data_IF_695310369377
#
_entry.id   IF_695310369377
#
_cell.length_a   1.000
_cell.length_b   1.000
_cell.length_c   1.000
_cell.angle_alpha   90.00
_cell.angle_beta   90.00
_cell.angle_gamma   90.00
#
_symmetry.space_group_name_H-M   'P 1'
#
loop_
_entity.id
_entity.type
_entity.pdbx_description
1 polymer ?
#
# COMPACT_ATOMS: atom_id res chain seq x y z
N UNK A 1 7.00 2.42 -6.51
CA UNK A 1 7.55 2.79 -5.66
C UNK A 1 9.12 1.47 -5.52
N UNK A 2 9.69 2.01 -4.55
CA UNK A 2 10.45 0.85 -4.16
C UNK A 2 10.40 -0.45 -2.86
N UNK A 3 10.77 -1.83 -3.12
CA UNK A 3 10.42 -2.69 -2.15
C UNK A 3 10.72 -1.61 -0.75
N UNK A 4 11.76 -1.52 -0.50
CA UNK A 4 11.90 -1.17 1.02
C UNK A 4 10.88 0.25 1.10
N UNK A 5 10.12 0.51 0.60
CA UNK A 5 8.79 1.53 0.73
C UNK A 5 7.80 0.47 1.04
N UNK A 6 7.54 0.11 0.65
CA UNK A 6 6.44 -1.34 1.11
C UNK A 6 6.69 -1.59 1.87
N UNK A 7 8.04 -2.07 2.32
CA UNK A 7 8.16 -3.39 3.75
C UNK A 7 7.90 -1.95 4.69
N UNK A 8 8.36 -0.65 4.60
CA UNK A 8 7.98 0.64 6.14
C UNK A 8 6.44 0.76 6.24
N UNK A 9 6.05 0.72 4.55
CA UNK A 9 4.07 0.64 4.96
C UNK A 9 3.69 -0.40 5.40
N UNK A 10 4.66 -1.79 5.29
CA UNK A 10 3.54 -3.02 5.84
C UNK A 10 4.26 -3.51 7.00
N UNK A 11 4.91 -2.17 7.40
CA UNK A 11 6.15 -2.85 8.61
C UNK A 11 5.23 -3.62 9.84
N UNK A 12 5.73 -4.15 10.47
CA UNK A 12 5.01 -4.54 11.30
C UNK A 12 5.54 -4.09 12.71
N UNK A 13 4.05 -3.26 13.80
CA UNK A 13 5.20 -2.25 15.15
C UNK A 13 6.36 -2.90 15.49
N UNK A 14 7.56 -2.30 16.04
CA UNK A 14 8.97 -2.59 16.94
C UNK A 14 8.11 -2.23 18.58
N UNK A 15 7.80 -1.45 18.79
CA UNK A 15 7.18 -1.10 20.03
C UNK A 15 5.93 -1.41 20.55
N UNK A 16 6.48 -1.99 22.30
CA UNK A 16 5.82 -2.64 22.52
C UNK A 16 4.30 -1.32 22.63
N UNK A 17 4.10 -0.63 23.06
CA UNK A 17 3.10 0.23 22.85
C UNK A 17 2.08 -0.09 21.39
N UNK A 18 2.98 -0.04 20.76
CA UNK A 18 2.06 -0.32 18.89
C UNK A 18 1.71 -1.42 19.00
N UNK A 19 2.12 -2.65 19.59
CA UNK A 19 2.37 -3.81 19.59
C UNK A 19 0.58 -4.09 20.77
N UNK A 20 0.73 -3.54 21.98
CA UNK A 20 -0.59 -3.73 22.70
C UNK A 20 -1.45 -2.87 22.39
N UNK A 21 -1.47 -1.84 21.35
CA UNK A 21 -2.46 -1.27 20.51
C UNK A 21 -3.02 -1.97 19.66
N UNK A 22 -2.34 -2.64 18.64
CA UNK A 22 -2.66 -3.06 17.53
C UNK A 22 -2.84 -4.44 17.34
N UNK A 23 -2.18 -5.34 17.98
CA UNK A 23 -2.41 -6.62 18.53
C UNK A 23 -3.04 -7.06 19.79
N UNK A 24 -3.96 -6.31 20.62
CA UNK A 24 -4.29 -7.35 21.59
C UNK A 24 -5.94 -7.54 21.05
N UNK A 25 -6.27 -8.62 21.36
CA UNK A 25 -7.17 -9.66 21.37
C UNK A 25 -8.13 -8.98 22.31
N UNK A 26 -9.72 -8.43 21.45
CA UNK A 26 -10.90 -8.86 22.28
C UNK A 26 -11.36 -9.99 22.62
N UNK A 27 -12.10 -10.28 23.46
CA UNK A 27 -12.58 -11.30 24.23
C UNK A 27 -12.93 -12.36 22.83
N UNK A 28 -14.14 -11.87 22.14
CA UNK A 28 -15.10 -12.68 20.81
C UNK A 28 -13.82 -13.38 20.28
N UNK A 29 -12.38 -12.63 19.89
CA UNK A 29 -11.89 -13.04 19.74
C UNK A 29 -10.92 -14.60 20.12
N UNK A 30 -10.28 -14.33 21.72
CA UNK A 30 -10.13 -14.78 22.24
C UNK A 30 -10.92 -16.79 22.75
N UNK A 31 -12.11 -16.32 22.18
CA UNK A 31 -13.29 -17.25 22.54
C UNK A 31 -12.98 -17.85 20.82
N UNK A 32 -13.11 -17.41 20.01
CA UNK A 32 -12.90 -18.37 18.57
C UNK A 32 -11.46 -18.87 18.20
N UNK A 33 -10.59 -18.22 19.37
CA UNK A 33 -9.03 -19.32 19.47
C UNK A 33 -9.43 -20.50 20.31
N UNK A 34 -9.86 -20.29 21.30
CA UNK A 34 -10.13 -21.13 22.21
C UNK A 34 -10.80 -22.35 21.37
N UNK A 35 -11.81 -22.38 20.72
CA UNK A 35 -12.36 -23.34 20.12
C UNK A 35 -11.51 -24.37 18.94
N UNK A 36 -10.20 -23.95 18.72
CA UNK A 36 -9.27 -24.67 18.41
C UNK A 36 -8.76 -26.03 18.85
N UNK A 37 -9.04 -27.12 18.28
CA UNK A 37 -8.27 -27.85 19.15
C UNK A 37 -6.84 -28.37 19.14
N UNK A 38 -5.66 -28.37 20.37
CA UNK A 38 -4.78 -28.59 20.24
C UNK A 38 -3.82 -27.09 20.42
N UNK A 39 -3.19 -27.22 21.15
CA UNK A 39 -1.99 -25.69 21.51
C UNK A 39 -1.36 -24.97 20.23
N UNK A 40 -1.04 -25.81 19.34
CA UNK A 40 -0.01 -25.41 18.18
C UNK A 40 -1.01 -24.72 17.15
N UNK A 41 -2.53 -25.44 17.13
CA UNK A 41 -3.93 -24.87 16.13
C UNK A 41 -3.69 -23.64 16.83
N UNK A 42 -4.24 -23.81 18.40
CA UNK A 42 -4.45 -22.47 18.57
C UNK A 42 -3.70 -21.11 18.75
N UNK A 43 -2.22 -21.57 18.71
CA UNK A 43 -1.44 -20.26 18.56
C UNK A 43 -1.50 -20.20 17.21
N UNK A 44 -1.00 -20.81 16.26
CA UNK A 44 -1.41 -20.51 14.97
C UNK A 44 -2.78 -19.88 14.44
N UNK A 45 -3.68 -20.37 14.74
CA UNK A 45 -4.93 -19.47 14.61
C UNK A 45 -5.19 -17.97 15.07
N UNK A 46 -4.25 -17.99 16.12
CA UNK A 46 -4.22 -16.75 16.76
C UNK A 46 -3.02 -15.51 16.31
N UNK A 47 -1.84 -16.22 15.92
CA UNK A 47 -0.92 -15.48 14.74
C UNK A 47 -1.65 -15.00 13.19
N UNK A 48 -2.80 -15.88 12.82
CA UNK A 48 -3.34 -15.74 11.65
C UNK A 48 -4.50 -14.38 11.40
N UNK A 49 -5.32 -14.63 12.81
CA UNK A 49 -6.02 -13.31 13.19
C UNK A 49 -5.51 -12.38 13.55
N UNK A 50 -4.49 -12.47 13.78
CA UNK A 50 -3.33 -11.05 14.25
C UNK A 50 -3.18 -10.48 12.65
N UNK A 51 -2.48 -10.99 11.95
CA UNK A 51 -2.35 -10.96 10.64
C UNK A 51 -3.45 -10.35 9.97
N UNK A 52 -4.48 -10.76 9.90
CA UNK A 52 -5.97 -10.46 9.27
C UNK A 52 -6.06 -8.83 9.81
N UNK A 53 -6.27 -9.11 11.08
CA UNK A 53 -6.81 -7.54 11.39
C UNK A 53 -5.32 -6.64 11.70
N UNK A 54 -4.36 -6.52 11.52
CA UNK A 54 -3.15 -6.15 11.08
C UNK A 54 -2.00 -6.62 10.63
N UNK A 55 -1.38 -6.54 9.66
CA UNK A 55 -1.78 -5.23 8.57
C UNK A 55 -2.97 -5.11 7.69
N UNK A 56 -4.21 -6.49 7.62
CA UNK A 56 -4.52 -6.78 6.76
C UNK A 56 -4.51 -8.03 5.60
N UNK A 57 -3.50 -8.48 6.06
CA UNK A 57 -2.72 -9.62 5.34
C UNK A 57 -3.03 -11.03 5.63
N UNK A 58 -3.17 -11.90 4.55
CA UNK A 58 -3.30 -13.36 4.46
C UNK A 58 -1.63 -13.67 4.82
N UNK A 59 -1.34 -14.01 6.12
CA UNK A 59 0.58 -14.65 6.38
C UNK A 59 0.64 -15.86 5.06
N UNK A 60 -0.38 -16.54 4.85
CA UNK A 60 0.05 -17.81 4.37
C UNK A 60 1.18 -19.11 4.82
N UNK A 61 2.20 -19.45 4.15
CA UNK A 61 3.10 -19.97 5.00
C UNK A 61 4.02 -19.42 5.17
N UNK A 62 4.47 -18.00 5.05
CA UNK A 62 5.28 -17.22 5.69
C UNK A 62 5.63 -17.36 7.43
N UNK A 63 6.81 -17.03 7.80
CA UNK A 63 7.19 -17.06 8.96
C UNK A 63 6.21 -15.38 9.72
N UNK A 64 5.74 -15.49 10.98
CA UNK A 64 5.83 -14.21 11.31
C UNK A 64 6.85 -13.66 12.02
N UNK A 65 6.68 -12.31 12.15
CA UNK A 65 7.46 -11.56 12.46
C UNK A 65 7.67 -12.18 14.37
N UNK A 66 8.29 -11.84 14.88
CA UNK A 66 8.99 -12.51 16.20
C UNK A 66 8.75 -11.69 17.55
N UNK A 67 8.37 -10.99 17.03
CA UNK A 67 7.63 -9.84 18.31
C UNK A 67 5.98 -9.86 17.87
N UNK A 68 5.63 -10.17 17.09
CA UNK A 68 3.80 -10.62 17.12
C UNK A 68 3.61 -11.83 17.68
N UNK A 69 4.78 -13.05 16.85
CA UNK A 69 4.46 -14.22 17.43
C UNK A 69 4.33 -14.46 19.50
N UNK A 70 5.27 -13.60 19.42
CA UNK A 70 5.69 -13.24 21.23
C UNK A 70 4.31 -12.86 21.58
N UNK A 71 3.86 -11.72 21.65
CA UNK A 71 2.79 -11.03 21.97
C UNK A 71 1.46 -12.26 21.53
N UNK A 72 1.26 -12.46 20.66
CA UNK A 72 0.08 -13.04 20.72
C UNK A 72 0.31 -14.58 21.37
N UNK A 73 1.20 -15.47 21.45
CA UNK A 73 1.91 -16.61 22.33
C UNK A 73 1.24 -16.26 24.00
N UNK A 74 1.58 -14.87 24.59
CA UNK A 74 1.45 -14.45 25.62
C UNK A 74 0.15 -14.07 26.36
N UNK A 75 -0.39 -13.42 25.09
CA UNK A 75 -2.06 -13.25 25.22
C UNK A 75 -2.89 -14.60 25.12
N UNK A 76 -2.65 -15.79 24.44
CA UNK A 76 -3.31 -17.33 24.53
C UNK A 76 -2.59 -18.18 25.81
N UNK A 77 -1.55 -17.48 26.37
CA UNK A 77 -1.04 -18.52 26.89
C UNK A 77 -0.18 -19.94 26.81
N UNK A 78 0.05 -19.68 25.50
CA UNK A 78 1.10 -20.98 25.02
C UNK A 78 2.23 -20.52 24.63
N UNK A 79 3.15 -21.80 24.75
CA UNK A 79 4.57 -21.16 24.58
C UNK A 79 4.71 -21.37 22.68
N UNK A 80 5.66 -20.03 22.48
CA UNK A 80 5.61 -19.99 21.06
C UNK A 80 6.65 -20.57 20.05
N UNK A 81 7.30 -22.05 20.89
CA UNK A 81 7.85 -22.74 19.97
C UNK A 81 6.89 -23.95 19.42
N UNK A 82 5.59 -24.29 19.80
CA UNK A 82 4.79 -24.87 19.42
C UNK A 82 4.15 -24.14 17.77
N UNK A 83 4.75 -22.73 17.87
CA UNK A 83 4.64 -22.08 16.19
C UNK A 83 5.19 -23.52 14.72
N UNK A 84 6.38 -23.97 15.01
CA UNK A 84 6.71 -25.18 14.37
C UNK A 84 5.80 -26.21 14.23
N UNK A 85 4.92 -26.59 15.03
CA UNK A 85 4.12 -27.91 15.07
C UNK A 85 2.66 -27.12 14.59
N UNK A 86 2.47 -26.01 14.15
CA UNK A 86 1.57 -25.34 13.36
C UNK A 86 1.52 -25.82 12.10
N UNK A 87 -0.04 -26.20 11.35
CA UNK A 87 0.24 -26.16 9.71
C UNK A 87 1.56 -27.08 9.19
N UNK A 88 1.64 -27.93 9.72
CA UNK A 88 2.50 -29.06 8.98
C UNK A 88 1.78 -29.83 7.94
N UNK A 89 0.50 -29.81 7.83
CA UNK A 89 -0.27 -29.69 6.69
C UNK A 89 -0.67 -28.62 6.38
N UNK A 90 -0.20 -28.27 5.15
CA UNK A 90 -0.93 -26.94 4.04
C UNK A 90 -2.63 -26.61 4.59
N UNK A 91 -3.00 -27.65 4.73
CA UNK A 91 -4.64 -27.97 4.84
C UNK A 91 -5.20 -26.90 5.66
N UNK A 92 -4.67 -27.51 6.72
CA UNK A 92 -5.24 -26.78 8.18
C UNK A 92 -4.50 -25.01 8.38
N UNK A 93 -3.38 -24.70 7.26
CA UNK A 93 -3.42 -23.35 7.83
C UNK A 93 -4.49 -22.52 6.33
N UNK A 94 -4.85 -23.48 5.21
CA UNK A 94 -5.70 -22.98 4.25
C UNK A 94 -7.22 -22.67 5.07
N UNK A 95 -7.74 -23.72 5.82
CA UNK A 95 -8.95 -24.00 6.21
C UNK A 95 -9.01 -22.88 7.58
N UNK A 96 -8.26 -22.41 8.14
CA UNK A 96 -7.99 -21.63 9.64
C UNK A 96 -8.47 -20.12 8.78
N UNK A 97 -7.31 -19.99 7.91
CA UNK A 97 -7.51 -18.68 7.17
C UNK A 97 -8.75 -18.15 5.79
N UNK A 98 -9.80 -19.44 5.87
CA UNK A 98 -10.91 -19.31 5.19
C UNK A 98 -11.98 -19.10 6.32
N UNK A 99 -11.83 -19.53 6.98
CA UNK A 99 -12.19 -19.65 8.75
C UNK A 99 -12.35 -18.09 9.17
N UNK A 100 -11.20 -17.66 9.60
CA UNK A 100 -11.12 -16.16 9.49
C UNK A 100 -11.69 -15.26 8.73
N UNK A 101 -11.91 -15.52 7.46
CA UNK A 101 -11.89 -14.50 6.80
C UNK A 101 -13.57 -14.44 7.04
N UNK A 102 -14.69 -15.76 7.11
CA UNK A 102 -15.75 -15.77 7.30
C UNK A 102 -16.26 -14.98 8.75
N UNK A 103 -15.46 -15.36 9.55
CA UNK A 103 -15.68 -14.62 10.74
C UNK A 103 -15.46 -12.80 11.39
N UNK A 104 -14.45 -12.66 10.25
CA UNK A 104 -14.21 -11.31 10.62
C UNK A 104 -15.29 -10.86 9.08
N UNK A 105 -15.86 -11.21 8.52
CA UNK A 105 -16.23 -10.52 7.29
C UNK A 105 -15.40 -10.00 6.33
N UNK A 106 -14.26 -10.40 6.34
CA UNK A 106 -13.19 -10.04 5.24
C UNK A 106 -13.10 -10.72 3.74
N UNK A 107 -12.91 -9.36 3.20
CA UNK A 107 -13.66 -9.60 1.44
C UNK A 107 -12.30 -9.90 1.02
N UNK A 108 -11.67 -10.19 -0.41
CA UNK A 108 -10.73 -10.40 -1.39
C UNK A 108 -10.76 -9.01 -1.84
N UNK A 109 -9.63 -8.81 -2.54
CA UNK A 109 -10.12 -7.39 -3.44
C UNK A 109 -10.27 -8.64 -4.51
N UNK A 110 -11.05 -7.53 -5.44
CA UNK A 110 -11.84 -8.13 -6.75
C UNK A 110 -11.93 -6.84 -7.74
N UNK A 111 -12.04 -7.06 -9.25
CA UNK A 111 -11.56 -6.03 -9.85
C UNK A 111 -12.80 -4.68 -9.31
N UNK A 112 -14.17 -5.03 -9.25
CA UNK A 112 -14.90 -4.16 -8.68
C UNK A 112 -14.34 -3.42 -7.48
N UNK A 113 -13.90 -3.99 -6.50
CA UNK A 113 -12.79 -3.50 -5.64
C UNK A 113 -11.55 -2.47 -6.05
N UNK A 114 -11.06 -2.78 -6.91
CA UNK A 114 -10.06 -2.34 -7.57
C UNK A 114 -10.83 -0.81 -8.64
N UNK A 115 -11.52 -0.83 -9.10
CA UNK A 115 -12.23 0.25 -9.58
C UNK A 115 -13.03 1.23 -8.67
N UNK A 116 -13.39 0.88 -7.43
CA UNK A 116 -13.81 1.67 -6.90
C UNK A 116 -12.79 2.19 -5.44
N UNK A 117 -11.77 1.55 -5.60
CA UNK A 117 -10.68 2.36 -4.85
C UNK A 117 -9.65 3.29 -6.06
N UNK A 118 -9.57 2.55 -6.60
CA UNK A 118 -8.60 3.84 -7.96
C UNK A 118 -9.92 5.22 -7.93
N UNK A 119 -11.04 5.14 -7.85
CA UNK A 119 -12.00 6.05 -7.79
C UNK A 119 -11.95 6.98 -6.18
N UNK A 120 -11.65 6.37 -5.30
CA UNK A 120 -11.38 6.63 -4.07
C UNK A 120 -9.88 7.22 -3.78
N UNK A 121 -9.06 6.50 -4.47
CA UNK A 121 -7.67 7.64 -4.73
C UNK A 121 -7.41 8.88 -5.66
N UNK A 122 -8.35 9.22 -6.70
CA UNK A 122 -8.13 9.72 -7.38
C UNK A 122 -8.25 10.89 -6.96
N UNK A 123 -8.88 11.68 -5.98
CA UNK A 123 -8.77 12.94 -5.29
C UNK A 123 -7.43 12.74 -4.31
N UNK A 124 -6.96 12.01 -4.11
CA UNK A 124 -5.76 12.21 -3.68
C UNK A 124 -4.61 12.46 -4.41
N UNK A 125 -4.56 11.77 -5.55
CA UNK A 125 -4.05 11.54 -6.42
C UNK A 125 -3.31 13.26 -7.23
N UNK A 126 -4.52 13.55 -7.24
CA UNK A 126 -4.52 14.80 -7.73
C UNK A 126 -3.90 16.32 -6.71
N UNK A 127 -4.03 16.00 -5.94
CA UNK A 127 -3.08 16.80 -4.79
C UNK A 127 -2.24 16.41 -4.39
N UNK A 128 -1.14 15.09 -4.92
CA UNK A 128 0.18 14.52 -4.47
C UNK A 128 0.87 13.82 -5.38
N UNK A 129 2.12 14.37 -6.07
CA UNK A 129 2.99 13.03 -6.47
C UNK A 129 3.49 11.79 -5.78
N UNK A 130 3.14 12.49 -4.62
CA UNK A 130 4.36 11.20 -3.62
C UNK A 130 3.19 9.89 -3.45
N UNK A 131 3.87 8.70 -4.65
CA UNK A 131 3.27 7.61 -4.55
C UNK A 131 3.33 7.03 -2.91
N UNK A 132 4.07 7.50 -2.20
CA UNK A 132 3.86 6.59 -0.84
C UNK A 132 2.67 7.10 0.16
N UNK A 133 2.17 8.54 0.23
CA UNK A 133 1.15 9.19 0.14
C UNK A 133 -0.16 8.09 0.00
N UNK A 134 -0.13 8.03 -1.34
CA UNK A 134 -1.62 7.80 -1.82
C UNK A 134 -1.30 5.94 -1.62
N UNK A 135 -0.23 4.96 -1.17
CA UNK A 135 -0.21 3.86 -1.16
C UNK A 135 -0.55 3.35 0.04
N UNK A 136 -0.15 4.26 1.08
CA UNK A 136 -0.67 4.66 2.38
C UNK A 136 -2.30 4.95 2.51
N UNK A 137 -2.47 5.40 1.32
CA UNK A 137 -4.09 6.00 1.48
C UNK A 137 -5.04 4.70 0.84
N UNK A 138 -4.59 4.35 0.10
CA UNK A 138 -5.20 2.60 -0.54
C UNK A 138 -4.79 1.30 0.39
N UNK A 139 -4.08 1.34 1.71
CA UNK A 139 -4.48 0.48 2.20
C UNK A 139 -5.56 0.41 3.74
N UNK A 140 -5.20 2.07 4.01
CA UNK A 140 -6.08 2.52 4.73
C UNK A 140 -7.43 2.23 4.58
N UNK A 141 -7.80 2.47 3.07
CA UNK A 141 -9.16 2.65 2.63
C UNK A 141 -9.33 0.79 2.52
N UNK A 142 -8.74 -0.09 1.74
CA UNK A 142 -8.88 -1.45 1.95
C UNK A 142 -9.17 -2.17 3.37
N UNK A 143 -8.60 -1.72 4.40
CA UNK A 143 -8.64 -1.96 5.59
C UNK A 143 -10.08 -1.82 5.99
N UNK A 144 -10.34 -0.02 5.98
CA UNK A 144 -11.48 0.14 6.15
C UNK A 144 -13.04 -0.66 5.74
N UNK A 145 -12.62 -0.77 4.66
CA UNK A 145 -13.86 -1.82 3.66
C UNK A 145 -13.41 -2.95 3.89
N UNK A 146 -13.00 -3.65 5.28
CA UNK A 146 -12.88 -4.91 5.62
C UNK A 146 -12.35 -6.17 4.39
N UNK A 147 -11.47 -5.35 3.74
CA UNK A 147 -10.69 -6.07 2.41
C UNK A 147 -9.56 -6.43 2.84
N UNK A 148 -8.84 -7.32 2.87
CA UNK A 148 -7.43 -8.17 2.33
C UNK A 148 -6.50 -7.23 1.46
N UNK A 149 -5.49 -7.02 1.86
CA UNK A 149 -4.55 -6.38 1.17
C UNK A 149 -4.15 -7.39 -0.33
N UNK A 150 -3.94 -6.85 -1.06
CA UNK A 150 -3.27 -7.81 -2.01
C UNK A 150 -1.86 -7.74 -2.06
N UNK A 151 -1.07 -8.49 -3.08
CA UNK A 151 0.13 -8.29 -2.97
C UNK A 151 0.59 -7.20 -3.39
N UNK A 152 1.96 -6.88 -3.09
CA UNK A 152 2.32 -5.31 -2.64
C UNK A 152 2.63 -5.31 -4.45
N UNK A 153 2.99 -6.26 -5.22
CA UNK A 153 2.70 -5.40 -6.48
C UNK A 153 1.50 -5.26 -7.40
N UNK A 154 0.34 -6.12 -6.85
CA UNK A 154 -1.31 -5.33 -7.38
C UNK A 154 -1.66 -4.38 -6.46
N UNK A 155 -0.77 -3.91 -5.43
CA UNK A 155 -1.39 -2.69 -5.06
C UNK A 155 0.15 -1.13 -5.43
N UNK A 156 1.45 -1.83 -5.63
CA UNK A 156 2.05 -1.02 -6.89
C UNK A 156 1.00 -0.53 -8.29
N UNK A 157 0.88 -1.41 -8.86
CA UNK A 157 0.20 -1.08 -9.90
C UNK A 157 -1.17 -0.39 -9.76
N UNK A 158 -2.02 -0.54 -8.46
CA UNK A 158 -2.86 0.45 -8.33
C UNK A 158 -2.70 1.78 -8.10
N UNK A 159 -1.80 2.05 -7.58
CA UNK A 159 -1.00 3.30 -6.70
C UNK A 159 -0.83 4.08 -8.20
N UNK A 160 -0.10 3.11 -9.35
CA UNK A 160 0.93 4.18 -10.44
C UNK A 160 -0.25 4.39 -11.15
N UNK A 161 -1.42 3.92 -10.99
CA UNK A 161 -2.51 3.94 -12.04
C UNK A 161 -3.33 5.08 -11.31
N UNK A 162 -3.29 5.14 -10.34
CA UNK A 162 -4.32 6.29 -9.92
C UNK A 162 -3.28 7.27 -9.82
N UNK A 163 -1.90 7.55 -10.00
CA UNK A 163 -0.81 8.57 -9.75
C UNK A 163 -1.22 8.74 -11.72
N UNK A 164 -0.98 7.50 -12.52
CA UNK A 164 -1.08 8.37 -13.87
C UNK A 164 -2.50 9.32 -14.21
N UNK A 165 -3.96 9.01 -13.44
CA UNK A 165 -4.43 9.42 -13.47
C UNK A 165 -5.04 11.11 -12.83
N UNK A 166 -4.48 11.10 -12.30
CA UNK A 166 -4.18 12.43 -11.33
C UNK A 166 -3.36 13.50 -11.79
N UNK A 167 -2.20 13.07 -11.84
CA UNK A 167 -1.77 13.78 -13.24
C UNK A 167 -2.02 14.05 -14.99
N UNK A 168 -2.96 13.28 -14.94
CA UNK A 168 -3.59 13.66 -16.36
C UNK A 168 -5.04 14.42 -15.84
N UNK A 169 -5.65 14.18 -14.79
CA UNK A 169 -6.84 15.31 -14.56
C UNK A 169 -5.70 17.27 -14.18
N UNK A 170 -4.55 16.72 -13.56
CA UNK A 170 -4.15 17.96 -13.05
C UNK A 170 -3.60 18.93 -14.69
N UNK A 171 -3.18 17.64 -15.61
CA UNK A 171 -2.58 18.42 -16.89
C UNK A 171 -3.94 18.89 -17.44
N UNK A 172 -5.46 18.50 -17.39
CA UNK A 172 -6.44 18.73 -18.38
C UNK A 172 -6.59 20.03 -17.46
N UNK A 173 -6.78 20.15 -16.44
CA UNK A 173 -7.26 21.42 -15.66
C UNK A 173 -6.59 22.32 -15.67
N UNK A 174 -5.22 22.28 -15.81
CA UNK A 174 -4.17 23.43 -16.55
C UNK A 174 -4.42 23.71 -17.88
N UNK A 175 -4.39 22.93 -18.82
CA UNK A 175 -4.57 23.16 -20.29
C UNK A 175 -5.80 23.89 -20.66
N UNK A 176 -7.06 23.31 -19.38
CA UNK A 176 -8.85 23.94 -20.01
C UNK A 176 -8.05 25.29 -19.68
N UNK A 177 -7.42 25.76 -18.60
CA UNK A 177 -7.39 27.25 -18.25
C UNK A 177 -6.55 28.13 -19.40
N UNK A 178 -6.46 27.10 -20.23
CA UNK A 178 -5.40 28.56 -21.28
C UNK A 178 -6.17 28.32 -22.65
N UNK A 179 -6.09 30.00 -22.82
CA UNK A 179 -6.73 30.38 -24.50
C UNK A 179 -6.09 29.41 -25.46
N UNK A 180 -6.62 29.31 -26.54
CA UNK A 180 -6.02 28.61 -27.63
C UNK A 180 -4.78 29.10 -28.36
N UNK A 181 -4.94 30.16 -28.46
CA UNK A 181 -3.27 31.56 -28.64
C UNK A 181 -1.82 30.99 -27.36
N UNK A 182 -2.57 31.04 -26.37
CA UNK A 182 -1.59 30.46 -25.65
C UNK A 182 -1.05 29.04 -25.62
N UNK A 183 -1.88 28.06 -26.08
CA UNK A 183 -1.58 26.90 -26.43
C UNK A 183 -1.00 26.63 -27.45
N UNK A 184 -1.22 27.06 -28.45
CA UNK A 184 -0.40 27.72 -29.59
C UNK A 184 1.16 28.15 -29.37
N UNK A 185 1.20 29.23 -28.27
CA UNK A 185 2.44 29.70 -28.11
C UNK A 185 3.47 28.54 -27.27
N UNK A 186 2.77 27.92 -26.44
CA UNK A 186 3.51 26.77 -26.00
C UNK A 186 3.75 25.59 -26.91
N UNK A 187 2.95 24.94 -27.61
CA UNK A 187 3.26 24.33 -28.64
C UNK A 187 4.66 24.34 -29.40
N UNK A 188 4.36 26.14 -29.92
CA UNK A 188 5.92 26.51 -30.43
C UNK A 188 6.58 26.67 -29.47
N UNK A 189 6.70 26.36 -28.63
CA UNK A 189 8.30 26.51 -27.44
C UNK A 189 8.97 24.91 -27.73
N UNK A 190 8.02 24.01 -28.50
CA UNK A 190 8.50 22.42 -28.79
C UNK A 190 9.29 22.10 -29.69
N UNK A 191 8.97 23.46 -30.66
CA UNK A 191 9.71 23.80 -32.21
C UNK A 191 10.94 23.34 -32.14
N UNK A 192 12.08 22.63 -32.75
CA UNK A 192 13.32 23.43 -33.92
C UNK A 192 13.55 25.02 -33.61
N UNK A 193 14.90 25.18 -33.23
CA UNK A 193 15.43 26.22 -33.11
C UNK A 193 16.11 26.73 -34.71
N UNK A 194 16.26 27.66 -35.17
CA UNK A 194 16.69 27.95 -36.17
C UNK A 194 18.07 27.60 -36.46
N UNK A 195 18.85 27.83 -35.41
CA UNK A 195 20.36 27.39 -35.24
C UNK A 195 20.18 25.79 -35.03
N UNK A 196 19.40 25.07 -35.57
CA UNK A 196 19.57 23.64 -35.26
C UNK A 196 19.46 23.03 -33.76
N UNK A 197 19.95 23.95 -32.30
CA UNK A 197 20.77 23.63 -31.25
C UNK A 197 19.40 23.11 -30.35
N UNK A 198 18.73 22.54 -30.20
CA UNK A 198 17.56 21.91 -29.39
C UNK A 198 16.34 22.69 -29.73
N UNK A 199 14.78 22.57 -28.72
CA UNK A 199 13.85 23.47 -28.83
C UNK A 199 14.19 24.92 -28.96
N UNK A 200 12.84 25.58 -28.41
CA UNK A 200 12.87 26.87 -28.07
C UNK A 200 12.62 26.59 -26.39
N UNK A 201 12.17 26.27 -25.89
CA UNK A 201 11.84 25.15 -24.82
C UNK A 201 13.57 24.94 -24.27
N UNK A 202 13.64 24.14 -24.66
CA UNK A 202 15.35 23.67 -24.29
C UNK A 202 16.48 24.98 -24.05
N UNK A 203 16.22 25.97 -25.05
CA UNK A 203 16.98 27.01 -24.69
C UNK A 203 16.67 27.75 -23.89
N UNK A 204 15.29 28.50 -23.46
CA UNK A 204 15.13 28.93 -22.32
C UNK A 204 14.82 28.64 -20.91
N UNK A 205 15.34 27.16 -21.10
CA UNK A 205 15.61 26.50 -19.42
C UNK A 205 17.34 26.60 -19.27
N UNK A 206 18.14 26.92 -20.52
CA UNK A 206 19.52 27.20 -20.26
C UNK A 206 19.85 28.30 -19.21
N UNK A 207 20.85 27.97 -18.10
CA UNK A 207 20.99 28.70 -17.16
C UNK A 207 21.57 30.31 -18.32
N UNK A 208 21.44 31.57 -17.85
CA UNK A 208 21.96 33.37 -18.46
C UNK A 208 23.76 32.15 -18.39
N UNK A 209 24.34 32.33 -19.62
CA UNK A 209 25.49 32.22 -20.00
C UNK A 209 26.16 33.53 -19.20
N UNK A 210 27.50 33.28 -18.40
CA UNK A 210 28.07 34.36 -17.59
C UNK A 210 28.22 35.41 -18.70
N UNK A 211 28.03 36.56 -18.39
CA UNK A 211 28.30 38.43 -19.23
C UNK A 211 29.46 37.46 -19.75
N UNK A 212 30.27 37.66 -20.83
CA UNK A 212 31.27 38.19 -22.11
C UNK A 212 31.49 39.51 -22.13
N UNK A 213 32.42 40.25 -22.11
CA UNK A 213 32.94 41.96 -22.51
C UNK A 213 32.89 41.86 -23.73
N UNK A 214 32.39 41.16 -24.85
CA UNK A 214 32.77 41.48 -26.41
C UNK A 214 31.25 41.96 -26.83
N UNK A 215 30.48 41.57 -25.88
CA UNK A 215 28.70 42.76 -27.08
C UNK A 215 28.51 43.36 -25.86
N UNK A 216 29.73 44.45 -25.71
CA UNK A 216 29.30 46.42 -24.70
C UNK A 216 29.86 46.35 -25.85
#
# INVERSE_FOLDING_TARGET
MSELEWERLLAIPESEEELARDYTFASAELELIRRRRGDANRLGFAVLLAYVRMPGIALGTAEPAPQVLQVVASQVGIRKDLWAEYGRRDETRREHAVELQNALGMRRVTEAIEAELLAALEPIAVQTDKAALIAAAAIELLRSWGVLLPAAGTLDELVSTAMTAGNRMVYAALADALTTEQKRALDGLLRPRADGQGTQLTWLRQSPLKPNSKHI
#
